data_IF_768352376091
#
_entry.id   IF_768352376091
#
_cell.length_a   1.000
_cell.length_b   1.000
_cell.length_c   1.000
_cell.angle_alpha   90.00
_cell.angle_beta   90.00
_cell.angle_gamma   90.00
#
_symmetry.space_group_name_H-M   'P 1'
#
loop_
_entity.id
_entity.type
_entity.pdbx_description
1 polymer ?
#
# COMPACT_ATOMS: atom_id res chain seq x y z
N UNK A 1 14.37 -4.35 -65.28
CA UNK A 1 14.44 -3.42 -64.35
C UNK A 1 14.17 -3.33 -63.00
N UNK A 2 15.20 -2.68 -62.30
CA UNK A 2 15.90 -2.61 -61.17
C UNK A 2 14.09 -3.11 -59.99
N UNK A 3 14.76 -3.49 -58.84
CA UNK A 3 13.23 -3.95 -57.88
C UNK A 3 13.33 -3.43 -56.94
N UNK A 4 12.44 -1.98 -57.00
CA UNK A 4 11.86 -1.03 -55.99
C UNK A 4 11.51 -1.99 -54.90
N UNK A 5 11.56 -1.39 -53.83
CA UNK A 5 11.27 -1.59 -52.25
C UNK A 5 10.09 -2.28 -51.97
N UNK A 6 9.41 -1.81 -53.28
CA UNK A 6 7.62 -1.93 -52.45
C UNK A 6 7.37 -3.30 -53.62
N UNK A 7 8.15 -3.33 -54.25
CA UNK A 7 8.14 -4.74 -55.29
C UNK A 7 8.41 -6.22 -54.32
N UNK A 8 9.42 -5.87 -53.62
CA UNK A 8 10.69 -6.76 -52.65
C UNK A 8 9.12 -6.71 -51.49
N UNK A 9 8.92 -6.12 -50.90
CA UNK A 9 7.81 -5.61 -49.87
C UNK A 9 6.83 -6.40 -49.72
N UNK A 10 6.26 -6.35 -51.30
CA UNK A 10 4.68 -6.96 -51.44
C UNK A 10 4.92 -8.65 -51.51
N UNK A 11 6.17 -9.50 -51.69
CA UNK A 11 6.87 -10.88 -51.44
C UNK A 11 5.70 -11.13 -50.80
N UNK A 12 5.35 -12.44 -50.80
CA UNK A 12 4.75 -13.31 -49.48
C UNK A 12 6.06 -13.84 -48.56
N UNK A 13 7.17 -13.85 -48.69
CA UNK A 13 7.99 -13.99 -47.30
C UNK A 13 8.00 -12.55 -46.88
N UNK A 14 7.95 -11.23 -47.48
CA UNK A 14 8.35 -10.36 -46.49
C UNK A 14 7.10 -9.73 -45.97
N UNK A 15 5.89 -10.31 -46.59
CA UNK A 15 4.39 -10.02 -46.00
C UNK A 15 4.32 -10.37 -44.84
N UNK A 16 4.50 -11.90 -44.92
CA UNK A 16 5.28 -12.78 -43.41
C UNK A 16 5.85 -12.59 -42.29
N UNK A 17 7.13 -11.44 -43.07
CA UNK A 17 8.14 -11.43 -42.14
C UNK A 17 7.67 -10.10 -41.16
N UNK A 18 6.32 -9.12 -42.03
CA UNK A 18 6.01 -7.88 -41.68
C UNK A 18 4.85 -8.44 -40.32
N UNK A 19 3.95 -9.06 -40.87
CA UNK A 19 3.37 -9.62 -40.06
C UNK A 19 4.23 -10.46 -38.56
N UNK A 20 5.09 -11.40 -38.53
CA UNK A 20 6.34 -11.42 -37.15
C UNK A 20 6.26 -9.59 -36.90
N UNK A 21 6.74 -8.89 -37.86
CA UNK A 21 7.09 -8.29 -37.05
C UNK A 21 6.04 -6.72 -36.12
N UNK A 22 4.82 -6.90 -36.91
CA UNK A 22 3.58 -6.31 -36.03
C UNK A 22 2.59 -7.18 -34.72
N UNK A 23 3.65 -8.55 -34.63
CA UNK A 23 3.25 -9.62 -33.45
C UNK A 23 4.20 -9.01 -32.62
N UNK A 24 5.40 -9.01 -32.76
CA UNK A 24 6.75 -8.91 -32.03
C UNK A 24 6.46 -7.48 -31.27
N UNK A 25 6.08 -6.63 -31.99
CA UNK A 25 5.73 -5.11 -32.14
C UNK A 25 4.49 -4.89 -30.65
N UNK A 26 3.62 -5.68 -31.61
CA UNK A 26 2.20 -5.70 -30.50
C UNK A 26 2.70 -6.18 -28.88
N UNK A 27 3.15 -7.73 -28.63
CA UNK A 27 3.69 -7.79 -27.82
C UNK A 27 4.46 -6.75 -26.63
N UNK A 28 5.51 -6.47 -27.59
CA UNK A 28 6.12 -4.99 -26.51
C UNK A 28 5.18 -3.79 -26.06
N UNK A 29 4.34 -3.62 -26.82
CA UNK A 29 3.31 -2.64 -26.63
C UNK A 29 2.20 -2.77 -25.48
N UNK A 30 2.22 -4.37 -25.55
CA UNK A 30 1.51 -4.79 -24.42
C UNK A 30 2.28 -4.20 -23.47
N UNK A 31 3.28 -5.23 -23.23
CA UNK A 31 4.69 -5.01 -22.04
C UNK A 31 4.87 -3.81 -22.04
N UNK A 32 4.47 -2.19 -22.95
CA UNK A 32 4.79 -1.18 -22.29
C UNK A 32 3.52 -0.06 -21.50
N UNK A 33 2.29 -0.60 -22.04
CA UNK A 33 1.04 -0.67 -21.23
C UNK A 33 1.12 -1.15 -19.64
N UNK A 34 1.46 -2.57 -19.74
CA UNK A 34 1.58 -3.22 -18.05
C UNK A 34 2.30 -2.44 -17.09
N UNK A 35 3.91 -2.02 -17.92
CA UNK A 35 4.82 -1.53 -17.32
C UNK A 35 4.01 -0.16 -16.93
N UNK A 36 3.74 0.75 -18.06
CA UNK A 36 3.57 2.07 -17.62
C UNK A 36 2.43 2.39 -16.47
N UNK A 37 1.31 1.75 -16.58
CA UNK A 37 0.43 1.53 -15.75
C UNK A 37 0.57 1.25 -14.11
N UNK A 38 1.59 1.24 -14.08
CA UNK A 38 2.66 0.75 -12.80
C UNK A 38 3.54 1.75 -12.33
N UNK A 39 3.71 2.85 -13.37
CA UNK A 39 4.43 3.96 -13.16
C UNK A 39 4.01 4.97 -12.50
N UNK A 40 3.08 5.02 -12.49
CA UNK A 40 1.75 5.54 -11.27
C UNK A 40 1.25 5.41 -10.57
N UNK A 41 2.23 4.72 -8.99
CA UNK A 41 1.70 4.44 -7.63
C UNK A 41 0.67 5.67 -7.30
N UNK A 42 -0.48 5.23 -7.54
CA UNK A 42 -1.66 6.27 -6.67
C UNK A 42 -1.40 6.56 -5.19
N UNK A 43 -0.23 7.28 -4.52
CA UNK A 43 0.00 7.49 -3.21
C UNK A 43 -1.35 8.42 -3.34
N UNK A 44 -2.45 7.77 -2.60
CA UNK A 44 -3.32 8.40 -1.47
C UNK A 44 -4.23 9.08 -2.18
N UNK A 45 -5.59 8.93 -3.23
CA UNK A 45 -6.40 10.27 -3.09
C UNK A 45 -6.85 10.64 -1.63
N UNK A 46 -7.17 11.93 -1.68
CA UNK A 46 -7.72 12.10 -0.67
C UNK A 46 -9.46 12.44 -0.94
N UNK A 47 -9.80 11.40 -0.96
CA UNK A 47 -11.18 10.28 -0.99
C UNK A 47 -11.81 11.11 0.55
N UNK A 48 -11.89 12.41 0.75
CA UNK A 48 -12.69 12.57 1.83
C UNK A 48 -13.51 11.23 2.00
N UNK A 49 -13.04 9.98 3.06
CA UNK A 49 -14.02 9.22 2.82
C UNK A 49 -14.89 9.31 4.50
N UNK A 50 -16.23 9.37 4.25
CA UNK A 50 -17.27 9.27 5.43
C UNK A 50 -16.91 8.21 6.06
N UNK A 51 -16.30 8.56 7.14
CA UNK A 51 -16.51 7.55 8.32
C UNK A 51 -17.74 6.08 8.45
N UNK A 52 -17.59 4.84 8.34
CA UNK A 52 -18.76 4.10 8.47
C UNK A 52 -18.17 3.11 9.86
N UNK A 53 -19.58 2.72 10.19
CA UNK A 53 -20.07 2.32 11.34
C UNK A 53 -18.42 0.85 11.10
N UNK A 54 -18.27 0.47 12.04
CA UNK A 54 -17.12 -0.53 12.29
C UNK A 54 -17.69 -1.71 11.98
N UNK A 55 -18.93 -1.94 12.38
CA UNK A 55 -19.84 -3.41 12.32
C UNK A 55 -20.17 -3.36 10.60
N UNK A 56 -20.10 -2.76 9.84
CA UNK A 56 -20.45 -2.88 8.32
C UNK A 56 -19.02 -3.51 7.99
N UNK A 57 -17.74 -3.30 8.56
CA UNK A 57 -16.56 -4.07 7.47
C UNK A 57 -16.30 -4.83 8.72
N UNK A 58 -16.60 -4.96 9.97
CA UNK A 58 -15.53 -5.97 10.68
C UNK A 58 -16.35 -6.37 11.71
N UNK A 59 -16.17 -7.50 13.02
CA UNK A 59 -16.97 -8.00 13.64
C UNK A 59 -16.06 -9.11 14.34
N UNK A 60 -16.23 -9.78 15.18
CA UNK A 60 -15.66 -10.48 16.39
C UNK A 60 -14.96 -11.53 15.49
N UNK A 61 -13.63 -11.94 15.03
CA UNK A 61 -13.32 -13.08 14.32
C UNK A 61 -13.47 -13.25 12.65
N UNK A 62 -14.10 -12.15 12.34
CA UNK A 62 -14.54 -11.62 11.03
C UNK A 62 -14.56 -10.31 10.06
N UNK A 63 -13.61 -10.43 8.97
CA UNK A 63 -13.61 -9.16 8.25
C UNK A 63 -14.26 -9.07 6.70
N UNK A 64 -14.84 -8.39 6.32
CA UNK A 64 -14.99 -8.04 4.88
C UNK A 64 -13.79 -8.00 4.01
N UNK A 65 -13.70 -8.07 2.71
CA UNK A 65 -12.74 -7.74 2.00
C UNK A 65 -13.10 -6.47 1.97
N UNK A 66 -11.31 -5.79 1.56
CA UNK A 66 -11.18 -4.72 1.58
C UNK A 66 -11.66 -3.29 2.31
N UNK A 67 -11.90 -4.07 4.11
CA UNK A 67 -11.74 -3.06 5.00
C UNK A 67 -10.77 -2.45 5.33
N UNK A 68 -9.73 -2.67 5.05
CA UNK A 68 -8.27 -2.08 5.31
C UNK A 68 -8.34 -0.70 5.18
N UNK A 69 -7.69 0.47 5.61
CA UNK A 69 -7.26 1.78 5.26
C UNK A 69 -8.93 2.13 5.06
N UNK A 70 -9.72 1.85 5.87
CA UNK A 70 -11.03 2.28 5.86
C UNK A 70 -10.96 3.27 6.87
N UNK A 71 -11.84 4.51 6.96
CA UNK A 71 -12.15 5.30 8.01
C UNK A 71 -13.79 4.96 8.70
N UNK A 72 -12.89 3.94 9.94
CA UNK A 72 -14.95 3.67 10.97
C UNK A 72 -15.07 4.70 11.85
N UNK A 73 -16.23 4.71 12.30
CA UNK A 73 -16.22 5.21 13.75
C UNK A 73 -16.59 3.60 15.00
N UNK A 74 -16.59 3.91 16.06
CA UNK A 74 -17.04 2.70 16.80
C UNK A 74 -16.93 3.46 18.57
N UNK A 75 -18.29 2.83 19.13
CA UNK A 75 -17.81 3.46 20.53
C UNK A 75 -17.17 2.16 21.76
N UNK A 76 -15.98 3.13 22.24
CA UNK A 76 -15.36 2.50 22.92
C UNK A 76 -15.19 2.27 24.51
N UNK A 77 -14.89 1.43 24.99
CA UNK A 77 -14.74 1.54 26.82
C UNK A 77 -12.75 0.87 26.80
N UNK A 78 -12.51 2.15 27.34
CA UNK A 78 -10.93 2.24 27.42
C UNK A 78 -10.52 1.85 29.06
N UNK A 79 -9.46 0.80 29.36
CA UNK A 79 -8.88 1.20 30.33
C UNK A 79 -7.10 0.87 30.08
N UNK A 80 -7.05 2.11 31.42
CA UNK A 80 -5.37 2.33 31.35
C UNK A 80 -4.50 1.34 31.70
N UNK A 81 -5.41 0.15 32.40
CA UNK A 81 -3.99 -0.95 33.14
C UNK A 81 -3.98 -1.60 31.77
N UNK A 82 -3.99 -1.29 30.07
CA UNK A 82 -3.91 -2.20 29.05
C UNK A 82 -3.37 -1.42 27.81
N UNK A 83 -2.11 -0.56 28.35
CA UNK A 83 -1.45 0.22 27.34
C UNK A 83 -0.15 -0.51 27.49
N UNK A 84 0.25 -0.67 26.07
CA UNK A 84 1.16 -1.09 25.69
C UNK A 84 2.12 -0.23 24.59
N UNK A 85 3.55 0.06 24.72
CA UNK A 85 4.63 1.04 23.76
C UNK A 85 4.82 -0.37 22.34
N UNK A 86 4.46 0.39 21.42
CA UNK A 86 5.31 -0.78 20.01
C UNK A 86 6.50 -0.06 19.30
N UNK A 87 7.54 -0.17 19.49
CA UNK A 87 9.19 -0.02 19.05
C UNK A 87 9.12 0.03 17.16
N UNK A 88 10.20 0.79 16.62
CA UNK A 88 10.16 0.91 15.46
C UNK A 88 9.02 1.37 14.38
N UNK A 89 8.57 2.54 15.01
CA UNK A 89 7.24 2.88 13.97
C UNK A 89 8.25 4.19 13.91
N UNK A 90 8.06 4.34 12.25
CA UNK A 90 8.00 5.37 11.24
C UNK A 90 6.78 6.20 11.35
N UNK A 91 6.88 7.87 11.43
CA UNK A 91 6.50 8.71 11.21
C UNK A 91 6.80 9.38 10.54
N UNK A 92 6.12 10.25 9.48
CA UNK A 92 6.58 11.97 8.89
C UNK A 92 6.07 13.09 9.59
N UNK A 93 7.25 13.77 10.12
CA UNK A 93 6.96 14.81 10.64
C UNK A 93 7.67 16.45 9.76
N UNK A 94 7.13 17.34 9.52
CA UNK A 94 7.78 18.43 8.54
C UNK A 94 8.42 18.16 7.44
N UNK A 95 7.86 16.62 6.65
CA UNK A 95 8.85 16.26 5.37
C UNK A 95 10.15 15.27 6.18
N UNK A 96 10.20 14.60 6.95
CA UNK A 96 11.15 14.17 7.76
C UNK A 96 10.68 13.15 7.76
N UNK A 97 11.29 11.67 8.22
CA UNK A 97 11.06 10.58 8.52
C UNK A 97 11.51 10.25 9.93
N UNK A 98 11.11 10.31 11.01
CA UNK A 98 10.82 10.20 12.30
C UNK A 98 10.89 8.88 12.43
N UNK A 99 11.42 8.43 13.23
CA UNK A 99 11.76 7.11 14.20
C UNK A 99 11.34 6.95 15.95
N UNK A 100 10.22 6.38 15.92
CA UNK A 100 9.55 6.79 17.30
C UNK A 100 8.93 5.28 17.93
N UNK A 101 7.89 5.59 18.80
CA UNK A 101 6.52 4.32 19.11
C UNK A 101 5.74 4.75 19.47
N UNK A 102 5.01 3.70 18.95
CA UNK A 102 2.95 3.91 19.15
C UNK A 102 3.04 3.36 20.35
N UNK A 103 1.90 4.48 21.19
CA UNK A 103 1.00 4.02 22.44
C UNK A 103 -0.29 3.08 21.96
N UNK A 104 -0.12 1.96 22.63
CA UNK A 104 -1.19 0.63 21.81
C UNK A 104 -2.21 0.55 22.73
N UNK A 105 -3.61 0.52 23.14
CA UNK A 105 -4.39 0.47 23.94
C UNK A 105 -5.64 -0.50 23.63
N UNK A 106 -5.97 -1.95 24.73
CA UNK A 106 -7.22 -2.61 23.99
C UNK A 106 -8.06 -1.54 24.70
N UNK A 107 -9.25 -1.87 24.12
CA UNK A 107 -10.33 -1.76 24.50
C UNK A 107 -11.83 -2.39 24.11
N UNK A 108 -12.84 -2.25 24.71
CA UNK A 108 -13.98 -3.28 24.66
C UNK A 108 -14.85 -2.04 23.37
N UNK A 109 -15.39 -2.84 22.10
CA UNK A 109 -15.97 -2.38 21.47
C UNK A 109 -17.67 -2.54 22.18
N UNK A 110 -18.58 -1.55 22.44
CA UNK A 110 -19.58 -1.91 23.33
C UNK A 110 -20.75 -2.27 22.21
N UNK A 111 -20.73 -2.15 21.12
CA UNK A 111 -22.10 -3.43 20.67
C UNK A 111 -21.71 -4.92 20.53
N UNK A 112 -20.69 -5.08 20.67
CA UNK A 112 -20.74 -6.63 20.72
C UNK A 112 -19.75 -7.15 21.76
N UNK A 113 -18.96 -6.71 22.85
CA UNK A 113 -18.20 -6.76 24.14
C UNK A 113 -16.75 -7.10 23.67
N UNK A 114 -16.30 -7.16 22.49
CA UNK A 114 -15.19 -8.11 21.82
C UNK A 114 -14.25 -6.63 22.07
N UNK A 115 -12.83 -7.15 22.14
CA UNK A 115 -11.62 -6.77 22.22
C UNK A 115 -11.62 -6.12 21.39
N UNK A 116 -10.86 -4.85 21.07
CA UNK A 116 -10.80 -3.98 19.56
C UNK A 116 -10.00 -3.30 20.37
N UNK A 117 -8.27 -3.02 19.52
CA UNK A 117 -6.78 -3.00 19.50
C UNK A 117 -7.17 -1.34 19.33
N UNK A 118 -6.57 -0.14 20.02
CA UNK A 118 -6.18 1.07 19.40
C UNK A 118 -4.82 1.50 19.44
N UNK A 119 -4.43 2.10 18.09
CA UNK A 119 -3.03 2.85 18.32
C UNK A 119 -3.77 4.39 18.35
N UNK A 120 -3.21 5.17 19.59
CA UNK A 120 -3.65 6.29 19.84
C UNK A 120 -2.93 7.54 19.44
N UNK A 121 -1.46 7.35 19.95
CA UNK A 121 -0.34 8.04 19.42
C UNK A 121 0.76 7.86 19.13
N UNK A 122 1.71 9.10 19.13
CA UNK A 122 2.86 8.34 18.39
C UNK A 122 3.77 9.15 19.65
N UNK A 123 5.06 9.02 19.42
CA UNK A 123 6.73 9.79 20.54
C UNK A 123 7.45 9.41 20.32
N UNK A 124 8.64 10.19 20.35
CA UNK A 124 9.73 9.83 19.58
C UNK A 124 10.56 9.67 20.79
N UNK A 125 10.73 9.12 22.04
CA UNK A 125 11.63 8.96 23.03
C UNK A 125 10.72 7.71 23.54
N UNK A 126 11.18 6.29 24.19
CA UNK A 126 10.68 5.60 25.00
C UNK A 126 9.65 5.96 26.64
N UNK A 127 10.69 6.80 27.32
CA UNK A 127 10.08 7.52 28.11
C UNK A 127 8.97 8.11 28.16
N UNK A 128 8.64 9.00 26.94
CA UNK A 128 7.56 9.68 27.11
C UNK A 128 6.09 9.11 26.63
N UNK A 129 6.21 7.58 25.47
CA UNK A 129 5.54 6.94 25.46
C UNK A 129 4.80 6.05 27.03
N UNK A 130 6.15 6.01 27.41
CA UNK A 130 5.37 5.18 28.61
C UNK A 130 4.52 5.52 29.89
N UNK A 131 5.10 7.17 29.75
CA UNK A 131 4.25 7.91 30.51
C UNK A 131 3.16 8.36 30.08
N UNK A 132 2.41 7.89 29.08
CA UNK A 132 1.30 8.56 27.95
C UNK A 132 -0.01 7.81 28.82
N UNK A 133 -0.84 8.61 29.49
CA UNK A 133 -1.78 8.11 30.78
C UNK A 133 -3.00 7.96 28.73
N UNK A 134 -3.76 7.17 29.03
CA UNK A 134 -4.71 6.84 28.65
C UNK A 134 -6.01 6.87 29.30
N UNK A 135 -6.72 7.63 28.83
CA UNK A 135 -8.15 7.61 29.84
C UNK A 135 -9.27 6.46 30.21
N UNK A 136 -9.56 6.07 30.94
CA UNK A 136 -10.50 5.37 31.24
C UNK A 136 -12.21 6.12 30.83
N UNK A 137 -12.63 5.40 30.23
CA UNK A 137 -14.19 5.92 30.41
C UNK A 137 -15.11 5.11 28.72
N UNK A 138 -15.86 5.51 28.33
CA UNK A 138 -16.69 5.66 26.45
C UNK A 138 -16.11 6.64 26.11
N UNK A 139 -15.80 6.24 24.72
CA UNK A 139 -15.32 7.29 23.41
C UNK A 139 -16.38 6.65 22.30
N UNK A 140 -16.51 7.61 21.63
CA UNK A 140 -16.66 7.65 19.98
C UNK A 140 -15.64 8.04 19.68
N UNK A 141 -15.10 6.80 18.92
CA UNK A 141 -13.65 7.21 17.88
C UNK A 141 -14.02 7.17 16.73
N UNK A 142 -13.11 7.52 15.91
CA UNK A 142 -12.96 8.02 14.40
C UNK A 142 -11.71 7.42 14.30
N UNK A 143 -11.35 6.31 13.24
CA UNK A 143 -10.31 5.76 12.71
C UNK A 143 -10.06 4.94 11.73
N UNK A 144 -8.60 4.74 11.33
CA UNK A 144 -8.33 4.28 10.43
C UNK A 144 -8.22 2.64 10.87
N UNK A 145 -8.89 1.55 10.43
CA UNK A 145 -9.11 0.03 10.52
C UNK A 145 -8.12 -0.61 9.70
N UNK A 146 -6.82 -1.24 10.31
CA UNK A 146 -5.83 -1.59 9.85
C UNK A 146 -5.49 -3.10 10.38
N UNK A 147 -4.98 -3.76 9.53
CA UNK A 147 -4.88 -5.65 9.72
C UNK A 147 -3.87 -5.31 10.89
N UNK A 148 -3.41 -6.63 11.55
CA UNK A 148 -2.63 -6.90 12.40
C UNK A 148 -1.10 -7.62 11.60
N UNK A 149 -0.42 -7.09 12.01
CA UNK A 149 0.91 -7.28 11.67
C UNK A 149 1.66 -8.47 12.20
N UNK A 150 2.44 -8.86 11.72
CA UNK A 150 3.21 -10.18 12.23
C UNK A 150 3.90 -9.69 13.31
N UNK A 151 4.19 -10.90 14.12
CA UNK A 151 4.90 -10.64 15.31
C UNK A 151 6.54 -10.34 14.52
N UNK A 152 6.99 -9.29 15.45
CA UNK A 152 8.58 -9.37 15.16
C UNK A 152 8.94 -9.24 16.61
N UNK A 153 10.37 -8.97 16.52
CA UNK A 153 11.48 -8.96 17.58
C UNK A 153 11.03 -7.80 18.20
N UNK A 154 11.51 -7.35 19.43
CA UNK A 154 11.13 -6.14 20.09
C UNK A 154 12.33 -5.73 21.40
N UNK A 155 12.34 -4.51 21.58
CA UNK A 155 13.51 -3.90 22.51
C UNK A 155 12.89 -4.31 23.95
N UNK A 156 13.67 -4.58 24.79
CA UNK A 156 13.07 -4.86 26.53
C UNK A 156 12.18 -3.50 26.83
N UNK A 157 10.58 -4.30 26.85
CA UNK A 157 9.73 -3.43 27.54
C UNK A 157 8.97 -2.51 26.58
N UNK A 158 8.88 -3.13 25.15
CA UNK A 158 8.12 -2.68 23.84
C UNK A 158 8.00 -3.97 23.59
N UNK A 159 6.84 -3.76 22.65
CA UNK A 159 6.78 -4.97 21.56
C UNK A 159 7.11 -4.83 19.68
N UNK A 160 7.11 -5.26 19.11
CA UNK A 160 7.87 -4.80 17.82
C UNK A 160 7.18 -4.48 16.72
N UNK A 161 5.66 -4.81 17.08
CA UNK A 161 4.40 -4.62 15.87
C UNK A 161 3.26 -4.67 16.79
N UNK A 162 2.04 -4.35 16.35
CA UNK A 162 0.81 -4.05 16.42
C UNK A 162 -0.04 -5.53 15.95
N UNK A 163 1.07 -7.07 16.39
CA UNK A 163 0.79 -8.18 16.33
C UNK A 163 -0.81 -8.46 17.35
N UNK A 164 -2.17 -8.70 17.06
CA UNK A 164 -2.98 -9.00 17.54
C UNK A 164 -3.15 -9.94 18.60
N UNK A 165 -2.39 -11.00 18.00
CA UNK A 165 -1.79 -12.39 18.27
C UNK A 165 -1.24 -12.68 19.40
N UNK A 166 -0.88 -11.97 19.41
CA UNK A 166 0.54 -11.09 21.00
C UNK A 166 -0.09 -10.11 21.58
N UNK A 167 -0.75 -9.35 21.32
CA UNK A 167 -1.21 -8.50 22.31
C UNK A 167 -2.84 -9.06 22.92
N UNK A 168 -3.45 -9.82 22.36
CA UNK A 168 -4.53 -10.62 22.99
C UNK A 168 -4.39 -11.34 24.17
N UNK A 169 -3.15 -11.94 24.40
CA UNK A 169 -2.49 -13.04 25.38
C UNK A 169 -1.60 -11.73 26.34
N UNK A 170 -1.58 -10.40 26.06
CA UNK A 170 -1.11 -9.82 26.79
C UNK A 170 -2.50 -8.85 27.46
N UNK A 171 -3.84 -8.68 27.12
CA UNK A 171 -4.73 -7.60 28.20
C UNK A 171 -5.35 -8.75 29.40
N UNK A 172 -5.37 -7.85 29.99
CA UNK A 172 -5.39 -8.33 31.98
C UNK A 172 -7.32 -8.61 31.17
N UNK A 173 -7.82 -8.11 30.38
CA UNK A 173 -9.28 -8.57 30.60
C UNK A 173 -9.25 -10.07 29.76
N UNK A 174 -10.82 -10.76 30.61
CA UNK A 174 -11.32 -12.31 29.59
C UNK A 174 -12.04 -12.00 28.43
N UNK A 175 -11.82 -10.91 27.64
CA UNK A 175 -12.42 -10.55 26.78
C UNK A 175 -12.06 -11.89 25.67
N UNK A 176 -13.81 -12.51 25.54
CA UNK A 176 -13.39 -13.89 24.51
C UNK A 176 -12.90 -13.66 23.20
N UNK A 177 -13.64 -12.74 23.03
CA UNK A 177 -13.66 -12.00 21.01
C UNK A 177 -13.01 -10.78 21.14
N UNK A 178 -12.02 -10.62 20.02
CA UNK A 178 -11.64 -10.18 19.23
C UNK A 178 -12.06 -9.41 17.88
N UNK A 179 -11.76 -8.28 17.77
CA UNK A 179 -11.52 -8.08 16.38
C UNK A 179 -9.99 -8.37 15.50
N UNK A 180 -10.21 -8.80 14.01
CA UNK A 180 -9.36 -9.34 13.53
C UNK A 180 -8.23 -8.09 12.86
N UNK A 181 -8.03 -7.05 13.54
CA UNK A 181 -8.32 -5.57 12.54
C UNK A 181 -8.19 -4.81 14.41
N UNK A 182 -6.93 -3.58 13.83
CA UNK A 182 -7.06 -2.46 14.78
C UNK A 182 -7.07 -0.88 14.41
N UNK A 183 -7.61 -0.17 14.93
CA UNK A 183 -8.14 1.16 14.55
C UNK A 183 -6.97 2.09 15.07
N UNK A 184 -6.17 3.04 14.14
CA UNK A 184 -5.27 4.16 14.45
C UNK A 184 -6.37 4.77 14.61
N UNK A 185 -6.29 5.64 15.73
CA UNK A 185 -7.64 6.81 16.20
C UNK A 185 -7.17 7.75 15.78
N UNK A 186 -8.19 8.71 15.13
CA UNK A 186 -7.46 9.96 14.60
C UNK A 186 -8.33 11.08 14.80
N UNK A 187 -9.63 10.98 15.87
CA UNK A 187 -10.36 11.32 16.60
C UNK A 187 -11.42 10.57 17.55
N UNK A 188 -11.58 11.32 18.75
CA UNK A 188 -12.57 10.60 19.85
C UNK A 188 -11.74 10.72 21.23
N UNK A 189 -10.19 10.47 21.25
CA UNK A 189 -9.82 10.12 22.32
C UNK A 189 -9.03 10.86 22.25
N UNK A 190 -8.58 11.62 23.44
CA UNK A 190 -7.31 13.17 23.87
C UNK A 190 -6.61 12.08 24.85
N UNK A 191 -5.09 12.24 24.18
CA UNK A 191 -3.99 11.60 25.07
C UNK A 191 -2.74 13.27 25.00
N UNK A 192 -1.72 12.99 25.60
CA UNK A 192 -0.34 14.11 25.65
C UNK A 192 0.50 13.46 24.39
N UNK A 193 0.18 12.59 23.13
CA UNK A 193 0.93 12.79 22.28
C UNK A 193 0.42 13.24 21.28
N UNK A 194 1.12 13.35 20.36
CA UNK A 194 1.30 13.25 18.75
C UNK A 194 0.31 12.17 18.15
N UNK A 195 -0.60 12.99 17.26
CA UNK A 195 -1.17 11.38 16.51
C UNK A 195 -0.54 11.17 15.73
N UNK A 196 -1.12 9.55 15.55
CA UNK A 196 0.18 8.79 14.55
C UNK A 196 -0.90 9.60 13.11
N UNK A 197 0.34 10.03 12.34
CA UNK A 197 0.20 10.22 11.15
C UNK A 197 0.19 8.44 10.05
N UNK A 198 -0.98 8.41 10.03
CA UNK A 198 -0.70 7.84 8.80
C UNK A 198 -0.32 8.05 7.77
N UNK A 199 0.46 7.60 7.16
CA UNK A 199 1.20 8.58 5.68
C UNK A 199 0.20 7.99 4.97
N UNK A 200 -1.01 9.15 4.81
CA UNK A 200 -1.66 10.08 3.37
C UNK A 200 -0.67 11.16 3.16
N UNK A 201 0.53 10.46 2.58
CA UNK A 201 1.42 11.41 2.18
C UNK A 201 0.58 12.00 1.01
N UNK A 202 0.87 13.27 1.36
CA UNK A 202 0.70 14.58 0.50
C UNK A 202 1.13 13.58 -1.18
N UNK A 203 0.19 13.29 -1.79
CA UNK A 203 -0.05 12.50 -3.21
C UNK A 203 1.08 13.86 -4.09
N UNK A 204 2.13 13.67 -4.04
CA UNK A 204 2.86 13.91 -5.08
C UNK A 204 3.12 12.28 -5.98
N UNK A 205 2.27 12.71 -6.78
CA UNK A 205 2.74 11.34 -7.95
C UNK A 205 3.96 11.03 -8.15
N UNK A 206 4.43 10.20 -7.16
CA UNK A 206 6.04 9.73 -7.40
C UNK A 206 5.96 8.65 -8.78
N UNK A 207 6.56 9.50 -10.13
CA UNK A 207 6.72 8.59 -10.81
C UNK A 207 8.07 7.50 -10.52
N UNK A 208 7.63 6.24 -10.54
CA UNK A 208 8.80 5.28 -10.46
C UNK A 208 9.40 5.22 -11.91
N UNK A 209 10.55 6.09 -11.77
CA UNK A 209 11.56 6.28 -12.78
C UNK A 209 12.01 4.71 -13.50
N UNK A 210 12.47 3.64 -12.25
CA UNK A 210 12.54 2.80 -12.86
C UNK A 210 11.47 1.73 -13.64
N UNK A 211 10.48 1.86 -13.58
CA UNK A 211 9.47 1.51 -14.18
C UNK A 211 9.21 2.40 -15.83
N UNK A 212 9.13 3.36 -15.73
CA UNK A 212 8.89 4.41 -16.96
C UNK A 212 9.80 4.57 -17.90
N UNK A 213 11.41 3.74 -16.99
CA UNK A 213 12.85 3.17 -17.96
C UNK A 213 12.07 2.43 -19.10
N UNK A 214 11.90 1.37 -17.80
CA UNK A 214 11.17 -0.50 -19.20
C UNK A 214 10.04 0.30 -19.74
N UNK A 215 9.50 0.75 -19.79
CA UNK A 215 8.13 1.38 -20.75
C UNK A 215 8.92 1.57 -22.13
N UNK A 216 10.12 2.68 -21.66
CA UNK A 216 10.14 3.23 -23.23
C UNK A 216 11.15 2.37 -23.73
N UNK A 217 12.21 1.29 -22.96
CA UNK A 217 12.72 -0.14 -23.53
C UNK A 217 12.07 -0.52 -24.71
N UNK A 218 10.50 -1.28 -23.84
CA UNK A 218 9.69 -1.91 -24.73
C UNK A 218 9.22 -1.14 -25.78
N UNK A 219 8.85 -0.04 -25.75
CA UNK A 219 8.69 1.05 -26.81
C UNK A 219 9.85 0.75 -28.13
N UNK A 220 10.98 0.78 -27.62
CA UNK A 220 12.30 0.96 -28.68
C UNK A 220 12.54 -0.46 -29.31
N UNK A 221 12.19 -1.50 -29.05
CA UNK A 221 11.74 -2.28 -29.18
C UNK A 221 11.29 -3.18 -29.89
N UNK A 222 10.28 -2.47 -29.58
CA UNK A 222 9.04 -2.65 -30.81
C UNK A 222 9.33 -1.83 -31.91
N UNK A 223 9.52 -0.93 -31.89
CA UNK A 223 10.53 0.11 -33.09
C UNK A 223 11.58 -0.47 -33.77
N UNK A 224 12.36 -1.25 -32.90
CA UNK A 224 13.67 -1.81 -33.50
C UNK A 224 12.90 -3.27 -34.41
N UNK A 225 11.63 -4.04 -34.25
CA UNK A 225 11.14 -5.07 -35.19
C UNK A 225 11.18 -4.62 -36.31
N UNK A 226 9.92 -3.50 -36.38
CA UNK A 226 9.87 -2.89 -38.41
C UNK A 226 11.31 -2.29 -38.88
N UNK A 227 12.13 -1.89 -37.77
CA UNK A 227 13.29 -1.59 -38.62
C UNK A 227 14.27 -2.67 -39.04
N UNK A 228 14.28 -3.37 -38.60
CA UNK A 228 15.04 -4.62 -38.83
C UNK A 228 14.10 -5.70 -40.04
N UNK A 229 13.04 -5.49 -39.95
CA UNK A 229 12.31 -5.67 -41.59
C UNK A 229 12.75 -5.10 -42.26
N UNK A 230 12.31 -3.53 -42.15
CA UNK A 230 12.69 -2.63 -43.20
C UNK A 230 14.44 -3.29 -43.94
N UNK A 231 15.07 -2.81 -42.95
CA UNK A 231 16.20 -3.15 -43.55
C UNK A 231 16.49 -4.62 -43.91
N UNK A 232 16.03 -5.14 -43.91
CA UNK A 232 16.12 -7.12 -44.36
C UNK A 232 15.42 -6.70 -45.67
N UNK A 233 14.61 -5.96 -45.80
CA UNK A 233 13.92 -5.93 -47.24
C UNK A 233 14.76 -4.96 -48.07
N UNK A 234 15.11 -3.87 -47.41
CA UNK A 234 16.80 -2.62 -48.28
C UNK A 234 17.89 -3.90 -48.47
N UNK A 235 18.62 -4.92 -47.73
CA UNK A 235 19.33 -5.58 -48.58
C UNK A 235 19.03 -6.75 -49.41
N UNK A 236 17.78 -6.92 -49.02
CA UNK A 236 17.46 -7.83 -50.91
C UNK A 236 17.01 -7.03 -51.66
N UNK A 237 16.74 -5.90 -51.56
CA UNK A 237 16.98 -4.89 -52.78
C UNK A 237 18.03 -4.40 -53.46
N UNK A 238 18.83 -4.22 -52.63
CA UNK A 238 20.43 -4.59 -52.86
C UNK A 238 21.31 -5.59 -53.40
N UNK A 239 21.04 -6.49 -53.29
CA UNK A 239 21.60 -7.79 -53.92
C UNK A 239 21.01 -8.02 -55.05
N UNK A 240 19.83 -8.22 -55.33
CA UNK A 240 19.07 -7.88 -56.50
C UNK A 240 19.33 -6.93 -58.14
N UNK A 241 19.74 -5.56 -56.79
CA UNK A 241 20.56 -5.01 -57.86
C UNK A 241 21.97 -4.28 -58.12
N UNK A 242 22.76 -5.78 -57.63
CA UNK A 242 24.26 -6.09 -57.56
C UNK A 242 24.38 -6.96 -58.59
#
# INVERSE_FOLDING_TARGET
MKPSFFSVARRPKWIAGLLVAFIVAGTFAALMQWQFSRTFVAVGVDIELEPVPISELAAPGRLAPGSYDRLVTATVSTDPENVYVVSDRLQVQAGEQVQGYWVVANSIEKETGASLTLALGFATELEEAAEIQVPAGEFEIVGYLEPSEPVTESEPGTLGSVALAQLVNLYADEAFESFPAYVIVQDGIAIEAERISIGIQDETVEINWLTAFYAIEWLLFGLAAFYLWWRLVMDQVARETS
#
